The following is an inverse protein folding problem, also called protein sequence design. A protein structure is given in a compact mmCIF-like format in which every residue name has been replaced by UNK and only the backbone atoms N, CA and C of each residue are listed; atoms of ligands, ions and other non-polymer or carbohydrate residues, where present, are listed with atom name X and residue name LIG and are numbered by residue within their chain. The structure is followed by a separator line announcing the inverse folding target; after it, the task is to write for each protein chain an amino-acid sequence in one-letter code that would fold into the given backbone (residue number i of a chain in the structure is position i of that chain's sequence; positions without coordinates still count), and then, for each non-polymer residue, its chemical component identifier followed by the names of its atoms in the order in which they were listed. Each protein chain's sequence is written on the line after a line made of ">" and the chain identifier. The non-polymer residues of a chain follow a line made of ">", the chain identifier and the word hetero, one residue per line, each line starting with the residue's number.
data_IF_463046471075
#
_entry.id   IF_463046471075
#
_cell.length_a   1.000
_cell.length_b   1.000
_cell.length_c   1.000
_cell.angle_alpha   90.00
_cell.angle_beta   90.00
_cell.angle_gamma   90.00
#
_symmetry.space_group_name_H-M   'P 1'
#
loop_
_entity.id
_entity.type
_entity.pdbx_description
1 polymer ?
#
# COMPACT_ATOMS: atom_id res chain seq x y z
N UNK A 1 -8.17 -5.39 -19.17
CA UNK A 1 -7.16 -5.68 -17.75
C UNK A 1 -8.07 -7.09 -16.83
N UNK A 2 -9.67 -6.78 -16.76
CA UNK A 2 -10.27 -7.21 -16.11
C UNK A 2 -10.18 -8.71 -16.68
N UNK A 3 -10.17 -8.92 -18.08
CA UNK A 3 -10.20 -10.13 -19.14
C UNK A 3 -9.10 -11.12 -18.44
N UNK A 4 -8.06 -10.10 -18.17
CA UNK A 4 -6.50 -10.78 -18.03
C UNK A 4 -6.61 -11.01 -16.46
N UNK A 5 -7.37 -10.74 -15.89
CA UNK A 5 -7.14 -11.22 -14.40
C UNK A 5 -7.86 -12.66 -14.50
N UNK A 6 -8.96 -12.69 -14.99
CA UNK A 6 -9.79 -13.74 -15.54
C UNK A 6 -9.05 -14.91 -16.46
N UNK A 7 -8.62 -14.53 -17.01
CA UNK A 7 -7.57 -15.71 -18.13
C UNK A 7 -6.52 -15.97 -16.86
N UNK A 8 -5.78 -15.49 -16.00
CA UNK A 8 -5.00 -15.91 -15.04
C UNK A 8 -5.57 -16.76 -13.76
N UNK A 9 -7.05 -16.55 -13.89
CA UNK A 9 -7.47 -17.19 -13.09
C UNK A 9 -6.75 -16.63 -11.27
N UNK A 10 -6.79 -14.97 -11.29
CA UNK A 10 -6.08 -14.83 -10.21
C UNK A 10 -7.41 -14.40 -9.21
N UNK A 11 -6.71 -14.95 -7.23
CA UNK A 11 -7.76 -14.67 -6.61
C UNK A 11 -7.70 -13.36 -5.83
N UNK A 12 -6.54 -12.70 -6.51
CA UNK A 12 -6.32 -11.00 -5.47
C UNK A 12 -5.71 -10.37 -6.47
N UNK A 13 -5.76 -9.53 -7.65
CA UNK A 13 -5.02 -8.42 -8.12
C UNK A 13 -5.19 -7.00 -7.77
N UNK A 14 -3.47 -6.55 -8.11
CA UNK A 14 -3.13 -5.43 -7.48
C UNK A 14 -3.07 -4.59 -8.95
N UNK A 15 -4.33 -3.39 -8.79
CA UNK A 15 -4.34 -2.70 -10.27
C UNK A 15 -3.72 -1.18 -9.61
N UNK A 16 -2.50 -0.62 -10.29
CA UNK A 16 -1.43 0.67 -10.08
C UNK A 16 -1.61 1.67 -11.52
N UNK A 17 -1.40 3.07 -11.61
CA UNK A 17 -1.24 3.41 -12.88
C UNK A 17 -0.19 4.24 -12.57
N UNK A 18 0.04 4.96 -13.52
CA UNK A 18 1.05 7.01 -13.26
C UNK A 18 -0.30 7.92 -12.97
N UNK A 19 0.28 9.24 -12.69
CA UNK A 19 -0.77 10.02 -12.23
C UNK A 19 -0.85 10.69 -13.71
N UNK A 20 -1.58 11.22 -14.32
CA UNK A 20 -2.59 11.95 -15.14
C UNK A 20 -3.24 12.97 -15.48
N UNK A 21 -2.14 13.96 -14.91
CA UNK A 21 -2.59 15.52 -14.97
C UNK A 21 -2.39 15.85 -16.13
N UNK A 22 -2.66 15.78 -17.11
CA UNK A 22 -3.03 15.98 -18.85
C UNK A 22 -4.36 15.49 -19.32
N UNK A 23 -5.37 15.00 -18.10
CA UNK A 23 -6.62 14.82 -18.02
C UNK A 23 -7.06 15.55 -17.02
N UNK A 24 -8.79 16.20 -17.26
CA UNK A 24 -9.39 16.91 -16.50
C UNK A 24 -9.87 16.02 -15.13
N UNK A 25 -10.04 15.14 -15.08
CA UNK A 25 -10.23 14.35 -14.12
C UNK A 25 -9.21 13.02 -13.45
N UNK A 26 -7.76 13.89 -13.67
CA UNK A 26 -6.53 13.19 -13.03
C UNK A 26 -6.66 11.52 -13.35
N UNK A 27 -7.52 11.10 -14.79
CA UNK A 27 -7.48 9.56 -14.41
C UNK A 27 -8.83 8.68 -13.69
N UNK A 28 -9.36 9.40 -12.59
CA UNK A 28 -10.01 8.71 -11.66
C UNK A 28 -11.03 8.06 -12.10
N UNK A 29 -12.26 8.44 -12.93
CA UNK A 29 -12.63 7.34 -14.27
C UNK A 29 -12.29 5.86 -14.19
N UNK A 30 -10.79 6.24 -14.88
CA UNK A 30 -10.13 5.22 -15.33
C UNK A 30 -9.93 4.11 -14.35
N UNK A 31 -9.44 4.55 -12.95
CA UNK A 31 -9.10 3.79 -11.62
C UNK A 31 -10.27 3.12 -11.31
N UNK A 32 -11.54 3.97 -11.22
CA UNK A 32 -12.24 3.49 -10.73
C UNK A 32 -13.41 2.26 -11.75
N UNK A 33 -13.05 2.53 -13.25
CA UNK A 33 -13.69 1.97 -13.86
C UNK A 33 -13.43 0.25 -13.96
N UNK A 34 -11.70 0.44 -14.16
CA UNK A 34 -10.97 -0.65 -13.80
C UNK A 34 -11.00 -1.48 -12.78
N UNK A 35 -11.65 -1.11 -11.29
CA UNK A 35 -11.84 -2.49 -10.78
C UNK A 35 -13.63 -2.58 -10.56
N UNK A 36 -14.53 -1.73 -11.41
CA UNK A 36 -15.94 -2.60 -11.51
C UNK A 36 -15.84 -3.24 -12.35
N UNK A 37 -14.60 -3.44 -13.24
CA UNK A 37 -14.83 -4.27 -14.70
C UNK A 37 -14.16 -5.55 -13.98
N UNK A 38 -12.97 -5.43 -13.26
CA UNK A 38 -12.63 -6.43 -12.41
C UNK A 38 -13.82 -7.42 -11.54
N UNK A 39 -14.11 -6.90 -10.54
CA UNK A 39 -15.63 -7.38 -9.78
C UNK A 39 -16.55 -7.51 -10.89
N UNK A 40 -17.12 -6.77 -11.85
CA UNK A 40 -18.30 -7.43 -13.04
C UNK A 40 -17.94 -9.02 -13.37
N UNK A 41 -16.66 -8.93 -13.89
CA UNK A 41 -16.01 -10.16 -14.63
C UNK A 41 -15.42 -11.17 -13.96
N UNK A 42 -15.31 -11.10 -12.60
CA UNK A 42 -14.19 -11.58 -11.50
C UNK A 42 -14.72 -11.56 -10.11
N UNK A 43 -15.94 -11.98 -9.93
CA UNK A 43 -17.12 -12.20 -8.54
C UNK A 43 -15.88 -12.50 -7.49
N UNK A 44 -14.78 -13.64 -7.73
CA UNK A 44 -14.43 -14.38 -6.82
C UNK A 44 -12.66 -13.83 -6.70
N UNK A 45 -12.25 -12.23 -6.95
CA UNK A 45 -11.31 -11.63 -6.73
C UNK A 45 -11.51 -10.42 -6.21
N UNK A 46 -10.46 -10.22 -5.23
CA UNK A 46 -10.46 -8.88 -4.44
C UNK A 46 -9.44 -8.29 -5.13
N UNK A 47 -9.48 -7.06 -5.08
CA UNK A 47 -8.87 -6.07 -5.97
C UNK A 47 -8.71 -4.84 -5.06
N UNK A 48 -6.93 -4.91 -5.07
CA UNK A 48 -5.77 -3.81 -4.29
C UNK A 48 -6.00 -2.33 -5.51
N UNK A 49 -6.28 -1.65 -5.37
CA UNK A 49 -5.83 0.01 -5.81
C UNK A 49 -4.92 0.99 -5.25
N UNK A 50 -3.67 0.92 -6.28
CA UNK A 50 -2.76 1.96 -5.85
C UNK A 50 -2.99 2.71 -6.26
N UNK A 51 -2.71 4.11 -6.37
CA UNK A 51 -3.64 5.27 -7.06
C UNK A 51 -3.23 6.28 -5.99
N UNK A 52 -2.15 7.31 -7.55
CA UNK A 52 -2.38 9.13 -7.24
C UNK A 52 -3.01 9.12 -6.38
N UNK A 53 -2.29 10.77 -5.78
CA UNK A 53 -2.83 11.52 -5.21
C UNK A 53 -4.34 12.22 -5.64
N UNK A 54 -4.37 12.24 -7.18
CA UNK A 54 -5.64 12.85 -7.49
C UNK A 54 -5.25 14.46 -6.81
N UNK A 55 -4.62 14.96 -6.31
CA UNK A 55 -4.52 16.35 -5.95
C UNK A 55 -5.10 16.57 -4.55
N UNK A 56 -5.75 15.19 -3.70
CA UNK A 56 -6.47 15.67 -2.78
C UNK A 56 -8.17 16.19 -3.24
N UNK A 57 -8.21 15.79 -4.62
CA UNK A 57 -9.32 16.45 -5.23
C UNK A 57 -11.23 15.58 -4.77
N UNK A 58 -11.74 15.92 -3.64
CA UNK A 58 -12.73 15.19 -3.46
C UNK A 58 -13.78 14.75 -4.31
N UNK A 59 -14.01 15.08 -5.56
CA UNK A 59 -14.52 14.37 -6.52
C UNK A 59 -14.30 13.32 -6.87
N UNK A 60 -12.67 13.75 -7.75
CA UNK A 60 -12.30 12.71 -7.91
C UNK A 60 -11.71 11.23 -6.84
N UNK A 61 -11.59 11.84 -5.87
CA UNK A 61 -11.13 10.79 -4.97
C UNK A 61 -12.59 9.94 -4.59
N UNK A 62 -14.10 10.77 -4.25
CA UNK A 62 -15.26 10.37 -3.95
C UNK A 62 -15.59 8.93 -5.09
N UNK A 63 -15.33 9.53 -6.85
CA UNK A 63 -15.33 8.37 -7.92
C UNK A 63 -14.28 7.03 -7.97
N UNK A 64 -13.09 7.12 -7.31
CA UNK A 64 -12.57 5.61 -7.15
C UNK A 64 -12.84 5.56 -5.54
N UNK A 65 -13.45 5.88 -4.64
CA UNK A 65 -13.57 5.40 -3.63
C UNK A 65 -15.23 4.52 -3.49
N UNK A 66 -16.01 5.28 -4.80
CA UNK A 66 -17.01 4.43 -5.18
C UNK A 66 -16.87 3.10 -6.05
N UNK A 67 -15.63 2.90 -6.18
CA UNK A 67 -15.79 1.41 -6.86
C UNK A 67 -15.29 0.57 -6.36
N UNK A 68 -15.09 1.04 -4.59
CA UNK A 68 -15.14 0.14 -3.24
C UNK A 68 -14.16 -0.91 -3.84
N UNK A 69 -12.73 -0.88 -4.00
CA UNK A 69 -11.98 -2.06 -4.32
C UNK A 69 -11.57 -2.36 -2.61
N UNK A 70 -11.33 -3.90 -2.39
CA UNK A 70 -10.94 -4.40 -0.75
C UNK A 70 -9.49 -3.48 -0.36
N UNK A 71 -8.96 -3.11 -1.09
CA UNK A 71 -7.64 -3.00 -0.32
C UNK A 71 -7.56 -1.26 -1.10
N UNK A 72 -6.98 0.31 -0.92
CA UNK A 72 -7.27 1.38 -1.12
C UNK A 72 -5.78 1.88 -0.93
N UNK A 73 -4.52 1.70 -1.82
CA UNK A 73 -3.26 1.65 -1.50
C UNK A 73 -3.01 3.41 -2.21
N UNK A 74 -2.25 4.17 -1.31
CA UNK A 74 -1.76 5.27 -1.63
C UNK A 74 -0.61 5.20 -0.93
N UNK A 75 0.91 5.54 -1.36
CA UNK A 75 1.86 5.48 -0.96
C UNK A 75 2.45 6.35 -0.22
N UNK A 76 3.23 6.74 0.35
CA UNK A 76 4.10 8.13 1.25
C UNK A 76 5.43 8.42 0.38
N UNK A 77 5.44 6.70 0.29
CA UNK A 77 7.03 6.54 -0.07
C UNK A 77 8.53 6.28 1.13
N UNK A 78 8.10 8.01 1.53
CA UNK A 78 8.99 8.57 2.70
C UNK A 78 9.05 9.08 3.13
N UNK A 79 10.04 9.74 4.43
CA UNK A 79 9.47 10.83 5.29
C UNK A 79 9.70 11.96 4.76
N UNK A 80 9.16 12.71 5.67
CA UNK A 80 8.73 14.87 5.23
C UNK A 80 10.08 15.56 4.54
N UNK A 81 10.86 15.39 5.35
CA UNK A 81 12.16 15.62 4.82
C UNK A 81 12.97 15.86 3.98
N UNK A 82 12.71 14.75 2.60
CA UNK A 82 13.51 13.97 1.76
C UNK A 82 12.11 14.23 0.45
N UNK A 83 10.88 13.98 1.45
CA UNK A 83 9.58 14.02 0.66
C UNK A 83 9.82 14.66 -1.40
N UNK A 84 9.94 16.17 -0.79
CA UNK A 84 9.99 17.01 -1.48
C UNK A 84 11.05 17.09 -2.96
N UNK A 85 12.32 16.13 -2.25
CA UNK A 85 12.98 15.58 -3.07
C UNK A 85 13.08 14.94 -4.45
N UNK A 86 12.31 13.58 -3.72
CA UNK A 86 11.81 12.41 -4.06
C UNK A 86 10.83 12.51 -4.92
N UNK A 87 9.44 12.82 -4.86
CA UNK A 87 8.42 13.36 -5.10
C UNK A 87 7.92 14.63 -5.33
N UNK A 88 8.65 15.25 -6.59
CA UNK A 88 8.54 16.66 -6.70
C UNK A 88 6.75 17.55 -6.72
N UNK A 89 5.95 16.26 -7.68
CA UNK A 89 4.85 15.99 -8.01
C UNK A 89 3.98 16.56 -6.66
N UNK A 90 4.29 15.36 -5.36
CA UNK A 90 3.20 15.34 -4.16
C UNK A 90 3.80 16.38 -2.96
N UNK A 91 2.30 16.30 -2.28
CA UNK A 91 3.13 16.74 -0.79
C UNK A 91 2.70 16.09 0.44
N UNK A 92 3.81 15.35 1.23
CA UNK A 92 3.78 14.45 2.50
C UNK A 92 1.98 14.71 3.08
N UNK A 93 1.60 15.81 3.52
CA UNK A 93 0.23 16.15 4.01
C UNK A 93 -0.82 15.88 3.35
N UNK A 94 -0.86 16.14 1.96
CA UNK A 94 -1.48 15.61 0.90
C UNK A 94 -1.73 13.99 0.76
N UNK A 95 -1.00 13.39 0.71
CA UNK A 95 -0.82 12.00 0.83
C UNK A 95 -1.35 10.94 2.33
N UNK A 96 -1.34 11.97 3.06
CA UNK A 96 -1.92 11.65 4.41
C UNK A 96 -3.34 11.89 4.30
N UNK A 97 -3.87 13.03 3.62
CA UNK A 97 -5.24 13.17 3.48
C UNK A 97 -6.07 12.13 3.12
N UNK A 98 -5.24 12.07 1.64
CA UNK A 98 -5.98 10.46 1.11
C UNK A 98 -5.95 9.68 1.43
N UNK A 99 -5.42 9.19 2.47
CA UNK A 99 -5.73 7.96 3.07
C UNK A 99 -6.53 8.19 4.25
N UNK A 100 -6.37 9.24 5.07
CA UNK A 100 -7.72 9.83 5.89
C UNK A 100 -8.96 9.84 4.88
N UNK A 101 -9.19 10.07 4.40
CA UNK A 101 -10.57 10.25 3.42
C UNK A 101 -10.78 8.99 2.67
N UNK A 102 -9.64 8.06 2.59
CA UNK A 102 -10.41 6.55 2.57
C UNK A 102 -10.80 5.83 3.45
N UNK A 103 -10.47 5.67 4.42
CA UNK A 103 -10.40 5.14 5.37
C UNK A 103 -11.95 5.74 6.16
N UNK A 104 -12.01 7.22 6.36
CA UNK A 104 -13.92 7.88 6.01
C UNK A 104 -14.60 7.19 5.34
N UNK A 105 -14.70 6.51 4.44
CA UNK A 105 -14.97 6.30 3.27
C UNK A 105 -15.54 4.61 3.61
N UNK A 106 -14.81 4.16 4.60
CA UNK A 106 -14.49 2.65 4.80
C UNK A 106 -14.07 1.99 4.51
N UNK A 107 -12.93 2.07 3.36
CA UNK A 107 -12.24 1.14 2.72
C UNK A 107 -11.17 1.04 3.88
N UNK A 108 -10.40 -0.01 3.25
CA UNK A 108 -9.19 -0.98 4.30
C UNK A 108 -8.02 -0.10 3.50
N UNK A 109 -7.61 0.45 4.19
CA UNK A 109 -6.28 1.53 3.92
C UNK A 109 -4.76 0.93 4.05
N UNK A 110 -3.83 1.01 2.59
CA UNK A 110 -2.44 0.97 2.76
C UNK A 110 -1.92 1.62 2.48
N UNK A 111 -0.59 2.07 2.50
CA UNK A 111 0.75 2.70 2.39
C UNK A 111 2.27 2.03 2.51
N UNK A 112 3.20 2.51 1.97
CA UNK A 112 4.36 2.13 1.65
C UNK A 112 5.28 3.04 2.49
N UNK A 113 6.78 2.55 2.96
CA UNK A 113 8.18 3.29 3.04
C UNK A 113 9.03 3.04 2.27
N UNK A 114 10.03 3.55 1.42
CA UNK A 114 11.09 2.86 0.70
C UNK A 114 12.50 3.47 1.16
N UNK A 115 13.22 2.30 2.25
CA UNK A 115 14.32 3.37 3.02
C UNK A 115 15.28 2.75 2.11
N UNK A 116 16.80 3.69 2.89
CA UNK A 116 17.76 3.75 2.08
C UNK A 116 17.97 4.57 1.13
N UNK A 117 17.36 5.77 1.31
CA UNK A 117 17.11 7.49 0.53
C UNK A 117 17.72 8.50 0.94
N UNK A 118 17.99 7.91 2.52
CA UNK A 118 18.70 8.97 3.48
C UNK A 118 17.49 9.82 4.43
N UNK A 119 16.92 8.60 4.77
CA UNK A 119 15.53 8.74 5.89
C UNK A 119 16.58 8.28 7.17
N UNK A 120 16.33 8.52 8.63
CA UNK A 120 16.96 8.28 9.81
C UNK A 120 16.12 7.20 10.16
N UNK A 121 16.41 6.05 11.13
CA UNK A 121 15.37 5.04 11.82
C UNK A 121 14.67 5.90 12.63
N UNK A 122 14.55 6.76 13.58
CA UNK A 122 13.92 8.19 13.97
C UNK A 122 12.67 8.62 13.27
N UNK A 123 13.09 9.23 12.13
CA UNK A 123 12.29 9.86 10.73
C UNK A 123 11.22 8.88 10.35
N UNK A 124 11.99 7.13 10.05
CA UNK A 124 11.14 6.44 9.87
C UNK A 124 9.64 6.02 11.21
N UNK A 125 10.03 6.07 11.96
CA UNK A 125 9.37 5.77 13.24
C UNK A 125 8.07 7.12 13.30
N UNK A 126 8.32 8.27 13.04
CA UNK A 126 7.65 9.53 13.10
C UNK A 126 6.37 8.94 11.89
N UNK A 127 6.89 8.68 10.56
CA UNK A 127 6.26 8.55 9.27
C UNK A 127 5.56 7.87 9.61
N UNK A 128 5.82 6.45 10.56
CA UNK A 128 4.59 5.19 11.13
C UNK A 128 3.77 5.79 11.66
N UNK A 129 4.03 6.93 12.55
CA UNK A 129 2.70 7.55 13.81
C UNK A 129 2.35 8.11 12.73
N UNK A 130 2.52 8.85 11.75
CA UNK A 130 1.69 9.92 11.35
C UNK A 130 1.13 9.02 10.15
N UNK A 131 1.40 8.20 9.29
CA UNK A 131 0.77 7.11 8.70
C UNK A 131 -0.32 6.20 9.70
N UNK A 132 -0.05 6.13 10.50
CA UNK A 132 -1.58 5.33 11.57
C UNK A 132 -2.32 6.17 12.05
N UNK A 133 -1.92 7.10 12.57
CA UNK A 133 -2.85 8.74 12.73
C UNK A 133 -3.79 9.16 11.49
N UNK A 134 -3.09 8.91 10.42
CA UNK A 134 -4.27 9.08 8.82
C UNK A 134 -4.43 8.09 8.73
N UNK A 135 -5.25 7.04 9.67
CA UNK A 135 -5.91 6.07 9.22
C UNK A 135 -5.42 4.66 8.21
N UNK A 136 -3.96 4.97 8.32
CA UNK A 136 -3.40 3.40 7.59
C UNK A 136 -3.55 2.54 8.67
N UNK A 137 -4.16 1.22 7.91
CA UNK A 137 -4.12 -0.02 8.30
C UNK A 137 -3.05 -1.26 8.25
N UNK A 138 -2.56 -0.88 6.60
CA UNK A 138 -1.71 -2.12 6.14
C UNK A 138 -0.45 -1.21 5.67
N UNK A 139 1.13 -1.25 6.28
CA UNK A 139 2.06 -0.84 5.87
C UNK A 139 3.22 -1.76 5.61
N UNK A 140 3.64 -1.14 4.20
CA UNK A 140 4.81 -2.11 3.72
C UNK A 140 6.18 -1.13 4.09
N UNK A 141 7.46 -2.15 4.37
CA UNK A 141 8.51 -1.22 4.31
C UNK A 141 9.46 -2.14 3.68
N UNK A 142 10.35 -1.34 2.61
CA UNK A 142 10.90 -1.82 1.71
C UNK A 142 12.41 -1.45 1.68
N UNK A 143 13.17 -1.68 0.74
CA UNK A 143 14.73 -1.58 0.49
C UNK A 143 14.56 -0.46 -1.11
N UNK A 144 15.47 0.48 -0.88
CA UNK A 144 14.93 1.53 -2.03
C UNK A 144 16.24 0.55 -3.00
N UNK A 145 15.79 0.09 -4.30
CA UNK A 145 16.92 -0.36 -5.76
C UNK A 145 17.08 0.90 -6.29
N UNK A 146 17.73 1.27 -6.54
CA UNK A 146 18.51 2.56 -7.79
C UNK A 146 18.41 1.80 -9.01
N UNK A 147 17.17 2.32 -9.79
CA UNK A 147 16.55 1.96 -11.20
C UNK A 147 17.80 2.25 -12.28
N UNK A 148 18.26 3.10 -12.05
CA UNK A 148 19.69 3.31 -13.02
C UNK A 148 20.76 4.47 -12.26
N UNK A 149 21.87 4.78 -12.85
CA UNK A 149 22.84 6.05 -12.61
C UNK A 149 22.19 7.46 -12.45
N UNK A 150 20.74 7.55 -13.24
CA UNK A 150 20.34 8.78 -13.43
C UNK A 150 19.15 8.88 -12.51
N UNK A 151 18.66 8.01 -11.33
CA UNK A 151 17.72 8.46 -10.40
C UNK A 151 18.71 8.35 -8.62
N UNK A 152 18.07 8.89 -7.82
CA UNK A 152 18.24 9.20 -6.86
C UNK A 152 19.63 7.78 -5.91
N UNK A 153 20.79 8.15 -5.52
CA UNK A 153 21.61 7.29 -4.96
C UNK A 153 21.20 6.18 -4.03
N UNK A 154 21.77 5.42 -3.70
CA UNK A 154 21.10 4.47 -2.60
C UNK A 154 21.92 5.18 -1.14
N UNK A 155 21.56 5.75 -0.04
CA UNK A 155 22.66 6.43 1.11
C UNK A 155 22.90 5.42 1.53
N UNK A 156 22.01 4.15 2.09
CA UNK A 156 22.45 2.96 2.89
C UNK A 156 21.59 1.58 2.48
N UNK A 157 22.10 0.61 2.44
CA UNK A 157 21.54 -0.17 2.59
C UNK A 157 21.29 -1.20 4.69
N UNK A 158 19.42 -1.20 4.21
CA UNK A 158 19.05 -1.26 5.83
C UNK A 158 19.05 -2.94 5.77
N UNK A 159 19.82 -3.25 7.56
CA UNK A 159 20.02 -4.71 7.67
C UNK A 159 18.58 -5.41 7.85
N UNK A 160 18.65 -6.65 7.95
CA UNK A 160 17.64 -6.99 8.29
C UNK A 160 16.85 -7.17 9.47
N UNK A 161 17.69 -7.40 10.65
CA UNK A 161 17.33 -6.59 12.35
C UNK A 161 16.36 -5.31 12.27
N UNK A 162 16.94 -4.14 11.02
CA UNK A 162 16.15 -2.62 11.07
C UNK A 162 14.86 -2.92 10.53
N UNK A 163 14.38 -4.00 9.86
CA UNK A 163 13.09 -3.88 9.12
C UNK A 163 12.46 -4.37 10.24
N UNK A 164 13.16 -5.32 10.88
CA UNK A 164 12.86 -6.44 12.39
C UNK A 164 11.70 -4.98 13.09
N UNK A 165 12.79 -4.29 13.55
CA UNK A 165 12.89 -3.19 14.75
C UNK A 165 11.53 -2.44 14.17
N UNK A 166 11.21 -2.02 12.96
CA UNK A 166 10.52 -1.36 11.75
C UNK A 166 9.05 -2.33 11.75
N UNK A 167 9.08 -3.21 12.15
CA UNK A 167 8.07 -3.89 11.73
C UNK A 167 7.29 -4.56 13.10
N UNK A 168 8.18 -4.55 14.67
CA UNK A 168 7.51 -4.59 15.59
C UNK A 168 7.51 -3.17 16.21
N UNK A 169 7.76 -2.06 15.82
CA UNK A 169 7.65 -0.55 16.26
C UNK A 169 6.12 -0.49 15.71
N UNK A 170 5.83 -1.20 14.33
CA UNK A 170 4.58 -0.45 13.42
C UNK A 170 3.46 -1.68 13.92
N UNK A 171 3.68 -2.31 14.58
CA UNK A 171 2.75 -3.24 15.10
C UNK A 171 2.45 -2.69 16.33
N UNK A 172 3.41 -2.50 17.52
CA UNK A 172 3.15 -1.70 18.56
C UNK A 172 2.04 -0.22 18.67
N UNK A 173 2.52 0.18 17.54
CA UNK A 173 1.30 1.28 17.24
C UNK A 173 -0.18 0.91 16.95
N UNK A 174 -0.13 -0.56 16.22
CA UNK A 174 -1.63 -1.00 16.23
C UNK A 174 -1.66 -0.92 14.35
N UNK A 175 -0.92 -1.50 13.87
CA UNK A 175 -1.31 -1.76 12.66
C UNK A 175 -1.68 -3.07 12.67
N UNK A 176 -2.77 -3.69 11.46
CA UNK A 176 -3.35 -5.24 11.67
C UNK A 176 -2.26 -5.57 10.91
N UNK A 177 -1.87 -5.02 9.49
CA UNK A 177 -1.29 -5.41 8.18
C UNK A 177 0.10 -4.90 8.16
N UNK A 178 1.69 -5.54 8.76
CA UNK A 178 3.03 -5.05 8.65
C UNK A 178 3.69 -6.06 7.57
N UNK A 179 4.13 -5.43 6.58
CA UNK A 179 5.35 -6.30 5.80
C UNK A 179 6.30 -5.40 5.94
N UNK A 180 8.07 -6.03 6.64
CA UNK A 180 8.97 -5.44 6.33
C UNK A 180 10.02 -6.17 5.95
N UNK A 181 10.91 -5.73 5.11
CA UNK A 181 12.03 -6.86 4.54
C UNK A 181 12.70 -6.01 3.07
N UNK A 182 13.81 -6.41 2.76
CA UNK A 182 14.90 -5.87 2.01
C UNK A 182 14.10 -5.92 0.64
N UNK A 183 13.40 -7.34 0.17
CA UNK A 183 12.68 -7.80 -1.21
C UNK A 183 10.88 -8.07 -1.20
N UNK A 184 10.43 -7.14 0.19
CA UNK A 184 9.09 -6.87 -0.06
C UNK A 184 9.16 -6.07 -1.03
N UNK A 185 7.97 -6.15 -1.76
CA UNK A 185 6.71 -5.54 -2.71
C UNK A 185 5.55 -5.22 -2.32
N UNK A 186 5.03 -3.98 -2.69
CA UNK A 186 3.79 -3.46 -2.18
C UNK A 186 2.86 -4.74 -2.61
N UNK A 187 2.52 -5.23 -3.75
CA UNK A 187 2.06 -6.57 -3.74
C UNK A 187 1.94 -7.72 -3.29
N UNK A 188 2.71 -8.12 -2.59
CA UNK A 188 3.33 -9.43 -2.17
C UNK A 188 2.15 -9.77 -0.93
N UNK A 189 1.53 -10.50 -0.84
CA UNK A 189 0.81 -11.35 0.01
C UNK A 189 -0.34 -10.49 0.57
N UNK A 190 -0.66 -9.35 -0.61
CA UNK A 190 -1.25 -8.49 -0.42
C UNK A 190 -3.31 -8.39 0.00
N UNK A 191 -3.99 -10.29 -0.76
CA UNK A 191 -5.05 -10.54 -0.34
C UNK A 191 -4.92 -11.26 1.19
N UNK A 192 -3.77 -11.41 1.76
CA UNK A 192 -4.31 -12.17 2.87
C UNK A 192 -4.05 -10.52 3.94
N UNK A 193 -3.31 -9.97 3.57
CA UNK A 193 -3.14 -8.65 4.47
C UNK A 193 -4.37 -7.54 4.75
N UNK A 194 -5.32 -7.86 3.33
CA UNK A 194 -6.99 -7.90 3.48
C UNK A 194 -7.67 -8.92 4.62
N UNK A 195 -7.32 -9.97 4.22
CA UNK A 195 -8.47 -10.66 5.16
C UNK A 195 -7.48 -10.58 6.70
N UNK A 196 -6.26 -10.15 7.28
CA UNK A 196 -6.05 -10.18 8.40
C UNK A 196 -6.61 -8.52 8.55
N UNK A 197 -6.95 -7.88 8.43
CA UNK A 197 -7.14 -6.55 8.32
C UNK A 197 -8.50 -6.59 8.56
N UNK A 198 -9.25 -7.00 7.96
CA UNK A 198 -10.87 -7.39 8.50
C UNK A 198 -11.19 -8.46 9.62
N UNK A 199 -10.50 -9.28 9.86
CA UNK A 199 -10.59 -9.84 10.96
C UNK A 199 -10.02 -9.11 11.85
N UNK A 200 -8.78 -8.10 12.08
CA UNK A 200 -8.53 -7.28 13.11
C UNK A 200 -9.11 -6.22 13.29
N UNK A 201 -10.26 -5.58 12.70
CA UNK A 201 -11.39 -4.48 12.39
C UNK A 201 -13.19 -5.50 13.39
N UNK A 202 -12.93 -6.67 13.13
CA UNK A 202 -13.95 -7.70 13.92
C UNK A 202 -15.27 -7.68 12.42
N UNK A 203 -14.70 -7.38 11.39
CA UNK A 203 -15.63 -7.87 10.19
C UNK A 203 -15.44 -9.01 9.41
N UNK A 204 -16.42 -9.74 8.92
CA UNK A 204 -16.25 -10.99 8.43
C UNK A 204 -15.50 -10.50 6.91
N UNK A 205 -15.20 -11.50 6.03
CA UNK A 205 -14.55 -11.64 4.61
C UNK A 205 -15.95 -12.01 3.71
N UNK A 206 -16.56 -11.07 2.62
CA UNK A 206 -16.84 -11.46 1.87
C UNK A 206 -17.25 -12.91 1.34
N UNK A 207 -17.91 -13.93 0.92
CA UNK A 207 -18.31 -15.34 0.97
C UNK A 207 -17.50 -15.68 -0.03
N UNK A 208 -17.46 -14.57 -1.00
CA UNK A 208 -16.87 -14.79 -2.51
C UNK A 208 -15.20 -14.77 -2.24
N UNK A 209 -14.56 -14.55 -1.40
CA UNK A 209 -13.11 -13.67 -0.62
C UNK A 209 -13.17 -14.42 0.36
N UNK A 210 -13.95 -15.60 0.89
CA UNK A 210 -13.20 -16.12 2.09
C UNK A 210 -11.96 -16.89 1.97
N UNK A 211 -11.70 -17.67 0.84
CA UNK A 211 -10.90 -18.01 0.10
C UNK A 211 -9.36 -17.45 0.88
N UNK A 212 -9.49 -16.31 0.92
CA UNK A 212 -8.05 -15.66 1.17
C UNK A 212 -7.24 -15.88 2.25
N UNK A 213 -7.96 -16.12 3.70
CA UNK A 213 -8.27 -15.91 4.76
C UNK A 213 -7.44 -18.25 5.03
N UNK A 214 -7.61 -18.85 4.28
CA UNK A 214 -6.80 -20.21 4.25
C UNK A 214 -5.17 -19.71 3.70
N UNK A 215 -4.56 -19.36 3.32
CA UNK A 215 -3.21 -18.93 3.06
C UNK A 215 -2.18 -18.66 4.25
N UNK A 216 -2.12 -20.03 4.60
CA UNK A 216 -0.78 -20.02 5.87
C UNK A 216 -0.20 -19.25 6.20
N UNK A 217 1.00 -18.96 7.10
CA UNK A 217 1.48 -18.11 8.08
C UNK A 217 2.46 -16.83 7.13
N UNK A 218 2.22 -15.86 7.80
CA UNK A 218 2.45 -14.62 6.75
C UNK A 218 3.96 -13.95 7.30
N UNK A 219 4.91 -15.09 8.21
CA UNK A 219 6.04 -15.10 8.97
C UNK A 219 6.97 -14.28 7.80
N UNK A 220 7.48 -12.65 8.38
CA UNK A 220 8.07 -11.69 8.03
C UNK A 220 9.54 -12.31 7.12
N UNK A 221 9.65 -11.74 5.81
CA UNK A 221 10.91 -12.16 5.19
C UNK A 221 12.33 -12.09 5.82
N UNK A 222 12.23 -11.13 6.66
CA UNK A 222 13.18 -10.63 7.45
C UNK A 222 13.89 -11.41 8.40
N UNK A 223 12.44 -11.78 9.70
CA UNK A 223 12.42 -12.76 10.38
C UNK A 223 13.56 -14.22 10.07
N UNK A 224 12.69 -14.66 8.83
CA UNK A 224 13.45 -15.79 7.87
C UNK A 224 14.63 -16.31 7.24
N UNK A 225 15.14 -14.82 7.03
CA UNK A 225 16.40 -14.30 6.81
C UNK A 225 17.51 -14.46 7.79
N UNK A 226 16.87 -13.98 9.13
CA UNK A 226 17.88 -13.99 10.21
C UNK A 226 17.83 -15.47 10.98
N UNK A 227 16.92 -16.19 10.59
CA UNK A 227 16.52 -17.67 11.38
C UNK A 227 17.33 -18.72 10.61
N UNK A 228 17.65 -18.39 9.33
CA UNK A 228 19.07 -18.99 8.16
C UNK A 228 20.45 -18.89 8.28
N UNK A 229 20.75 -18.23 9.42
CA UNK A 229 22.20 -18.19 9.91
C UNK A 229 22.30 -18.13 11.37
#
# INVERSE_FOLDING_TARGET
>A
MAESVQAMGLRYSTVTGVARDDLDDGGAWLYAETVREIHALNPGTGVELLIPDFNADPGQLGEVFGSRPEVLAHNVETVPRIFKRIRPGFRYARSLEVLTRARAAGLVTKSNLILGMGETPDEVRVALRELFDAGCEIITITQYLRPSPRHHPVDRWVKPEEFVEHSRFAESLGFPGVMAGPLVRSSYRAGRLYAQTKAHRGEDLPENLAHLAQQGPAAQEASSLLARH
#
